data_IF_663234758302
#
_entry.id   IF_663234758302
#
_cell.length_a   1.000
_cell.length_b   1.000
_cell.length_c   1.000
_cell.angle_alpha   90.00
_cell.angle_beta   90.00
_cell.angle_gamma   90.00
#
_symmetry.space_group_name_H-M   'P 1'
#
loop_
_entity.id
_entity.type
_entity.pdbx_description
1 polymer ?
#
# COMPACT_ATOMS: atom_id res chain seq x y z
N UNK A 1 -12.12 -0.97 24.04
CA UNK A 1 -11.10 -1.63 22.91
C UNK A 1 -11.27 -1.20 22.10
N UNK A 2 -12.09 -0.61 21.17
CA UNK A 2 -12.41 -0.72 19.96
C UNK A 2 -11.74 1.18 19.92
N UNK A 3 -12.12 1.69 21.13
CA UNK A 3 -11.75 3.11 21.00
C UNK A 3 -10.13 3.41 21.52
N UNK A 4 -9.81 2.37 21.80
CA UNK A 4 -8.38 2.46 22.03
C UNK A 4 -7.36 1.53 21.08
N UNK A 5 -8.05 1.32 20.06
CA UNK A 5 -7.74 0.75 18.77
C UNK A 5 -7.92 2.21 17.77
N UNK A 6 -8.27 2.94 18.24
CA UNK A 6 -8.32 4.23 17.03
C UNK A 6 -9.75 4.10 16.38
N UNK A 7 -10.51 3.58 16.85
CA UNK A 7 -12.06 3.58 16.21
C UNK A 7 -12.65 4.69 16.20
N UNK A 8 -13.31 5.19 15.85
CA UNK A 8 -14.46 6.72 16.40
C UNK A 8 -15.98 6.27 16.62
N UNK A 9 -16.64 6.86 17.32
CA UNK A 9 -18.18 5.85 17.58
C UNK A 9 -18.92 7.25 16.46
N UNK A 10 -19.87 6.75 15.63
CA UNK A 10 -20.92 7.20 14.33
C UNK A 10 -22.43 6.87 14.67
N UNK A 11 -22.91 7.66 14.56
CA UNK A 11 -24.69 7.14 15.06
C UNK A 11 -24.61 6.37 13.50
N UNK A 12 -24.08 6.08 12.45
CA UNK A 12 -24.53 5.87 11.58
C UNK A 12 -23.04 5.12 10.97
N UNK A 13 -22.60 3.74 10.56
CA UNK A 13 -20.80 3.66 10.11
C UNK A 13 -21.50 3.30 8.54
N UNK A 14 -20.51 4.83 7.56
CA UNK A 14 -20.30 5.00 6.07
C UNK A 14 -18.67 4.96 5.79
N UNK A 15 -17.82 5.21 7.05
CA UNK A 15 -16.63 5.37 7.04
C UNK A 15 -15.70 4.35 7.15
N UNK A 16 -14.46 3.95 6.57
CA UNK A 16 -13.70 2.76 7.53
C UNK A 16 -12.73 3.49 8.72
N UNK A 17 -12.60 2.59 10.15
CA UNK A 17 -12.22 3.72 11.09
C UNK A 17 -13.30 3.75 11.77
N UNK A 18 -15.21 3.73 11.51
CA UNK A 18 -16.07 3.71 12.40
C UNK A 18 -16.57 2.79 12.70
N UNK A 19 -17.17 2.83 14.50
CA UNK A 19 -18.05 2.27 14.58
C UNK A 19 -19.59 2.49 15.34
N UNK A 20 -20.60 1.71 15.56
CA UNK A 20 -21.71 2.32 16.44
C UNK A 20 -22.34 1.06 17.19
N UNK A 21 -22.85 1.60 18.28
CA UNK A 21 -23.54 0.41 19.08
C UNK A 21 -25.26 1.34 19.45
N UNK A 22 -26.21 0.19 19.19
CA UNK A 22 -27.24 0.59 19.34
C UNK A 22 -28.16 -1.28 19.77
N UNK A 23 -28.26 -0.88 20.98
CA UNK A 23 -28.81 -2.02 21.58
C UNK A 23 -27.93 -2.94 21.49
N UNK A 24 -28.64 -4.06 20.68
CA UNK A 24 -27.69 -5.41 20.52
C UNK A 24 -27.65 -5.30 18.90
N UNK A 25 -26.57 -4.01 18.77
CA UNK A 25 -26.31 -4.11 16.84
C UNK A 25 -25.02 -3.53 17.35
N UNK A 26 -24.02 -3.84 16.79
CA UNK A 26 -22.64 -3.45 16.67
C UNK A 26 -21.89 -3.01 15.04
N UNK A 27 -22.59 -1.78 14.83
CA UNK A 27 -21.20 -1.63 13.48
C UNK A 27 -20.30 -1.30 13.50
N UNK A 28 -19.62 -1.90 12.73
CA UNK A 28 -17.83 -1.59 12.52
C UNK A 28 -17.30 -1.38 10.94
N UNK A 29 -16.58 -0.22 10.62
CA UNK A 29 -15.70 -0.48 9.53
C UNK A 29 -14.44 -0.71 9.34
N UNK A 30 -13.55 -1.76 9.25
CA UNK A 30 -12.17 -2.32 9.58
C UNK A 30 -12.11 -1.58 8.52
N UNK A 31 -10.46 -0.77 8.90
CA UNK A 31 -9.73 0.14 7.97
C UNK A 31 -9.22 -1.15 6.78
N UNK A 32 -8.72 -2.05 6.24
CA UNK A 32 -8.40 -3.24 5.61
C UNK A 32 -9.50 -4.29 4.83
N UNK A 33 -10.93 -3.91 5.77
CA UNK A 33 -12.15 -4.38 4.77
C UNK A 33 -12.38 -3.89 3.49
N UNK A 34 -12.82 -4.89 2.93
CA UNK A 34 -13.77 -4.06 1.55
C UNK A 34 -15.76 -3.25 1.77
N UNK A 35 -15.50 -4.43 3.27
CA UNK A 35 -17.02 -3.78 3.49
C UNK A 35 -17.64 -3.58 5.10
N UNK A 36 -17.81 -3.14 5.76
CA UNK A 36 -18.27 -2.64 7.56
C UNK A 36 -19.09 -4.00 7.34
N UNK A 37 -18.89 -4.45 8.74
CA UNK A 37 -20.12 -5.40 9.18
C UNK A 37 -21.02 -5.04 10.40
N UNK A 38 -22.00 -6.04 10.76
CA UNK A 38 -22.93 -5.76 11.27
C UNK A 38 -23.06 -6.68 12.71
N UNK A 39 -22.77 -6.54 13.68
CA UNK A 39 -22.83 -7.77 14.85
C UNK A 39 -23.87 -7.86 15.24
N UNK A 40 -24.57 -8.48 15.50
CA UNK A 40 -25.92 -8.65 16.22
C UNK A 40 -25.61 -9.63 17.14
N UNK A 41 -25.94 -9.26 18.72
CA UNK A 41 -25.58 -9.88 20.02
C UNK A 41 -27.52 -10.69 20.24
N UNK A 42 -27.41 -11.84 20.74
CA UNK A 42 -28.14 -11.76 22.12
C UNK A 42 -27.37 -12.22 23.59
N UNK A 43 -28.02 -11.31 24.59
CA UNK A 43 -27.63 -11.02 25.17
C UNK A 43 -26.01 -10.17 25.38
N UNK A 44 -25.22 -10.89 26.11
CA UNK A 44 -23.75 -10.97 26.01
C UNK A 44 -23.09 -11.66 24.53
N UNK A 45 -23.70 -12.55 24.21
CA UNK A 45 -23.26 -13.33 23.16
C UNK A 45 -23.04 -13.14 22.06
N UNK A 46 -22.41 -12.95 20.64
CA UNK A 46 -22.34 -12.80 19.20
C UNK A 46 -23.75 -13.83 18.62
N UNK A 47 -24.61 -13.31 17.97
CA UNK A 47 -25.65 -14.24 17.20
C UNK A 47 -25.21 -14.73 15.98
N UNK A 48 -25.02 -13.59 15.10
CA UNK A 48 -24.64 -13.18 13.70
C UNK A 48 -24.12 -12.07 13.57
N UNK A 49 -22.83 -12.53 12.33
CA UNK A 49 -21.99 -11.20 11.94
C UNK A 49 -22.05 -11.45 10.54
N UNK A 50 -22.53 -10.12 10.00
CA UNK A 50 -22.88 -10.02 8.56
C UNK A 50 -22.06 -8.82 7.84
N UNK A 51 -21.47 -8.66 6.77
CA UNK A 51 -21.02 -8.32 5.81
C UNK A 51 -22.09 -6.82 5.60
N UNK A 52 -22.31 -5.59 5.14
CA UNK A 52 -23.42 -4.71 4.75
C UNK A 52 -23.06 -3.61 3.78
N UNK A 53 -23.96 -3.21 2.99
CA UNK A 53 -23.78 -2.04 1.95
C UNK A 53 -23.16 -0.69 3.14
N UNK A 54 -22.41 -0.02 2.83
CA UNK A 54 -22.48 1.70 3.94
C UNK A 54 -22.98 2.18 3.62
N UNK A 55 -23.61 2.73 2.32
CA UNK A 55 -24.72 3.48 1.99
C UNK A 55 -25.87 2.90 2.04
N UNK A 56 -26.85 1.60 1.61
CA UNK A 56 -27.62 1.28 1.25
C UNK A 56 -28.47 0.86 2.91
N UNK A 57 -26.87 0.65 4.22
CA UNK A 57 -27.27 -0.16 5.18
C UNK A 57 -28.09 -1.52 5.32
N UNK A 58 -27.75 -2.37 3.97
CA UNK A 58 -28.55 -3.98 3.96
C UNK A 58 -27.26 -4.34 3.92
N UNK A 59 -27.65 -5.91 4.53
CA UNK A 59 -26.96 -7.14 4.37
C UNK A 59 -26.22 -7.56 2.76
N UNK A 60 -24.80 -7.96 2.99
CA UNK A 60 -24.55 -8.76 1.85
C UNK A 60 -24.58 -10.18 2.00
N UNK A 61 -23.96 -10.53 3.28
CA UNK A 61 -23.13 -11.86 3.64
C UNK A 61 -23.15 -11.92 4.74
N UNK A 62 -23.03 -13.30 5.19
CA UNK A 62 -22.62 -13.76 6.72
C UNK A 62 -21.14 -14.14 6.75
N UNK A 63 -20.88 -13.85 7.93
CA UNK A 63 -19.40 -14.76 8.24
C UNK A 63 -18.91 -14.93 9.28
N UNK A 64 -18.49 -16.13 9.78
CA UNK A 64 -18.07 -16.84 11.22
C UNK A 64 -17.54 -16.32 11.93
N UNK A 65 -16.30 -15.34 11.65
CA UNK A 65 -15.04 -14.82 12.32
C UNK A 65 -14.91 -13.76 11.64
N UNK A 66 -14.60 -12.60 12.08
CA UNK A 66 -13.58 -11.23 11.78
C UNK A 66 -12.42 -10.69 12.85
N UNK A 67 -11.59 -10.38 12.11
CA UNK A 67 -10.12 -9.58 12.82
C UNK A 67 -10.30 -8.54 12.53
N UNK A 68 -10.24 -7.73 13.49
CA UNK A 68 -10.41 -6.07 13.91
C UNK A 68 -9.04 -5.86 13.63
N UNK A 69 -8.23 -4.85 12.90
CA UNK A 69 -7.28 -4.50 12.90
C UNK A 69 -7.18 -3.05 13.81
N UNK A 70 -6.03 -2.19 14.20
CA UNK A 70 -6.28 -0.95 14.54
C UNK A 70 -6.81 -0.01 13.57
N UNK A 71 -7.69 0.62 13.71
CA UNK A 71 -7.88 2.25 12.46
C UNK A 71 -6.65 2.96 12.55
N UNK A 72 -6.22 2.83 13.51
CA UNK A 72 -5.03 4.07 13.40
C UNK A 72 -3.50 3.74 13.54
N UNK A 73 -2.28 3.61 12.82
CA UNK A 73 -0.80 3.40 12.94
C UNK A 73 -0.11 3.98 15.02
N UNK A 74 -0.55 4.92 15.28
CA UNK A 74 -0.69 5.75 16.50
C UNK A 74 -1.56 5.40 17.36
N UNK A 75 -1.13 4.64 18.14
CA UNK A 75 -1.84 4.36 19.53
C UNK A 75 -1.28 4.83 21.11
N UNK A 76 -1.53 5.62 21.41
CA UNK A 76 -1.06 6.32 22.76
C UNK A 76 -1.74 5.66 23.75
N UNK A 77 -2.74 4.91 23.74
CA UNK A 77 -3.31 4.31 24.60
C UNK A 77 -3.18 2.77 25.00
N UNK A 78 -2.08 2.80 23.75
CA UNK A 78 -1.38 1.20 23.79
C UNK A 78 0.16 1.57 24.32
N UNK A 79 0.73 2.20 24.14
CA UNK A 79 2.12 2.76 24.42
C UNK A 79 2.62 1.98 25.47
N UNK A 80 3.72 1.38 25.70
CA UNK A 80 4.13 1.25 26.87
C UNK A 80 5.07 2.39 27.44
N UNK A 81 4.38 2.25 28.71
CA UNK A 81 3.86 3.65 29.77
C UNK A 81 5.39 4.08 29.86
N UNK A 82 6.31 2.78 30.68
CA UNK A 82 8.44 3.16 31.25
C UNK A 82 8.43 3.90 30.28
N UNK A 83 8.65 3.24 28.75
CA UNK A 83 9.59 3.74 28.05
C UNK A 83 9.46 5.35 28.00
N UNK A 84 7.60 5.45 27.85
CA UNK A 84 7.32 6.90 27.05
C UNK A 84 7.89 7.69 28.23
N UNK A 85 7.29 7.69 29.54
CA UNK A 85 7.91 7.96 30.95
C UNK A 85 9.59 8.56 30.65
N UNK A 86 10.67 7.69 30.35
CA UNK A 86 11.84 7.64 30.65
C UNK A 86 12.25 8.40 29.08
N UNK A 87 11.48 8.68 28.06
CA UNK A 87 11.66 8.77 27.10
C UNK A 87 11.05 10.80 27.10
N UNK A 88 10.13 11.53 28.57
CA UNK A 88 9.77 12.49 28.55
C UNK A 88 10.48 12.66 29.39
N UNK A 89 11.35 11.98 30.18
CA UNK A 89 12.08 12.50 31.20
C UNK A 89 13.79 12.88 30.61
N UNK A 90 13.86 12.31 29.28
CA UNK A 90 15.28 12.69 29.11
C UNK A 90 15.19 14.00 27.95
N UNK A 91 13.87 14.47 27.93
CA UNK A 91 13.81 16.03 27.37
C UNK A 91 14.31 17.02 28.05
N UNK A 92 15.11 17.56 27.20
CA UNK A 92 16.06 19.05 27.99
C UNK A 92 15.03 20.14 26.98
N UNK A 93 14.08 20.86 27.84
CA UNK A 93 14.27 21.95 27.82
C UNK A 93 14.68 23.24 27.94
N UNK A 94 16.47 23.41 28.30
CA UNK A 94 17.15 24.14 28.52
C UNK A 94 17.02 25.24 27.57
N UNK A 95 16.79 25.05 26.30
CA UNK A 95 16.61 26.37 24.81
C UNK A 95 15.14 26.97 25.24
N UNK A 96 14.23 26.09 26.11
CA UNK A 96 12.99 26.19 25.34
C UNK A 96 12.13 27.31 26.47
N UNK A 97 11.17 28.08 26.13
CA UNK A 97 10.45 28.75 26.97
C UNK A 97 9.20 27.98 27.85
N UNK A 98 8.90 28.87 28.39
CA UNK A 98 8.06 28.19 29.54
C UNK A 98 6.66 27.53 28.31
N UNK A 99 6.32 28.41 28.01
CA UNK A 99 5.39 28.29 26.55
C UNK A 99 5.35 27.35 25.93
N UNK A 100 6.39 26.88 25.45
CA UNK A 100 6.95 25.28 25.02
C UNK A 100 6.63 23.85 25.92
N UNK A 101 6.74 24.22 27.00
CA UNK A 101 7.19 23.40 27.83
C UNK A 101 5.50 22.92 28.34
N UNK A 102 4.94 24.06 28.48
CA UNK A 102 3.58 23.46 28.82
C UNK A 102 2.68 23.42 27.97
N UNK A 103 2.38 24.02 26.48
CA UNK A 103 2.36 23.58 25.09
C UNK A 103 2.36 21.58 25.08
N UNK A 104 3.60 21.09 24.85
CA UNK A 104 3.96 19.65 25.22
C UNK A 104 3.40 19.11 26.15
N UNK A 105 3.42 20.04 26.92
CA UNK A 105 2.93 19.08 28.23
C UNK A 105 1.39 18.80 28.16
N UNK A 106 0.22 19.61 27.83
CA UNK A 106 -0.63 19.85 27.44
C UNK A 106 -1.13 18.86 26.02
N UNK A 107 -0.05 19.03 25.14
CA UNK A 107 -0.59 18.52 24.52
C UNK A 107 -0.01 16.35 24.66
N UNK A 108 0.69 16.45 25.34
CA UNK A 108 1.24 15.28 25.94
C UNK A 108 -0.19 14.64 26.64
N UNK A 109 -0.86 15.35 27.63
CA UNK A 109 -2.22 14.91 28.32
C UNK A 109 -2.97 14.88 27.31
N UNK A 110 -3.49 15.05 26.37
CA UNK A 110 -4.36 15.43 25.41
C UNK A 110 -4.37 13.68 23.99
N UNK A 111 -3.28 13.80 24.52
CA UNK A 111 -2.55 11.94 23.49
C UNK A 111 -3.45 11.26 23.70
N UNK A 112 -3.47 10.63 24.81
CA UNK A 112 -4.25 9.56 24.91
C UNK A 112 -5.71 9.16 25.02
N UNK A 113 -6.76 10.54 25.07
CA UNK A 113 -8.20 10.83 25.43
C UNK A 113 -8.86 11.47 23.96
N UNK A 114 -8.12 12.37 23.03
CA UNK A 114 -8.89 13.17 21.70
C UNK A 114 -7.24 13.79 21.16
N UNK A 115 -6.53 12.58 20.58
CA UNK A 115 -5.61 13.07 19.49
C UNK A 115 -5.84 13.52 18.40
N UNK A 116 -5.74 14.77 17.70
CA UNK A 116 -5.55 14.94 16.65
C UNK A 116 -4.69 14.51 15.46
N UNK A 117 -5.01 13.92 14.28
CA UNK A 117 -3.71 13.51 13.42
C UNK A 117 -2.24 13.65 13.40
N UNK A 118 -2.32 15.53 13.02
CA UNK A 118 -1.30 15.98 13.46
C UNK A 118 -0.10 15.68 14.39
N UNK A 119 -0.76 15.84 15.56
CA UNK A 119 0.02 15.84 17.01
C UNK A 119 0.21 14.03 16.72
N UNK A 120 -0.74 13.42 16.74
CA UNK A 120 0.17 11.86 16.75
C UNK A 120 0.85 11.79 15.63
N UNK A 121 0.90 11.95 14.50
CA UNK A 121 2.69 11.75 13.16
C UNK A 121 3.66 12.69 14.65
N UNK A 122 3.44 13.70 14.63
CA UNK A 122 4.76 14.53 15.60
C UNK A 122 4.76 13.94 16.88
N UNK A 123 4.25 13.36 17.48
CA UNK A 123 4.90 12.33 18.89
C UNK A 123 5.03 11.03 18.73
N UNK A 124 5.07 10.52 17.36
CA UNK A 124 4.89 9.16 17.20
C UNK A 124 6.26 8.38 17.44
N UNK A 125 7.60 8.94 17.32
CA UNK A 125 8.75 8.41 18.28
C UNK A 125 8.61 8.34 19.84
N UNK A 126 7.56 9.01 20.34
CA UNK A 126 6.95 8.61 22.03
C UNK A 126 6.59 7.60 22.16
N UNK A 127 4.95 7.24 21.12
CA UNK A 127 4.63 6.29 21.24
C UNK A 127 4.29 5.29 20.92
N UNK A 128 5.49 5.09 19.41
CA UNK A 128 5.93 3.81 19.06
C UNK A 128 7.14 3.76 18.74
N UNK A 129 7.37 2.08 19.03
CA UNK A 129 8.93 1.87 18.91
C UNK A 129 8.93 0.50 17.95
N UNK A 130 7.67 0.15 17.33
CA UNK A 130 7.29 -0.35 16.10
C UNK A 130 8.75 -0.25 15.05
N UNK A 131 8.90 -0.99 14.00
CA UNK A 131 9.23 -1.02 13.09
C UNK A 131 9.10 -1.97 11.53
N UNK A 132 9.33 -1.30 10.49
CA UNK A 132 9.07 -2.11 9.45
C UNK A 132 9.78 -4.39 9.39
N UNK A 133 10.90 -3.60 9.87
CA UNK A 133 11.91 -5.28 9.62
C UNK A 133 11.17 -5.69 10.80
N UNK A 134 10.16 -5.58 11.53
CA UNK A 134 9.91 -6.25 12.96
C UNK A 134 9.15 -7.97 12.03
N UNK A 135 8.22 -6.97 11.62
CA UNK A 135 7.20 -7.59 10.04
C UNK A 135 7.51 -8.13 9.15
N UNK A 136 8.73 -8.29 8.52
CA UNK A 136 9.76 -9.59 7.41
C UNK A 136 9.72 -10.78 8.08
N UNK A 137 9.98 -10.58 9.44
CA UNK A 137 10.06 -12.42 10.05
C UNK A 137 11.21 -13.09 9.22
N UNK A 138 11.72 -14.53 9.86
CA UNK A 138 12.78 -14.31 10.06
C UNK A 138 12.87 -15.42 8.39
N UNK A 139 11.99 -15.75 7.56
CA UNK A 139 11.36 -16.10 6.33
C UNK A 139 11.47 -14.81 5.06
N UNK A 140 11.20 -13.70 5.43
CA UNK A 140 11.04 -13.16 4.39
C UNK A 140 11.93 -12.39 3.71
N UNK A 141 11.96 -12.49 2.23
CA UNK A 141 13.01 -11.54 1.26
C UNK A 141 12.60 -10.44 1.04
N UNK A 142 13.89 -9.68 1.24
CA UNK A 142 13.61 -8.06 1.07
C UNK A 142 14.44 -8.26 -0.29
N UNK A 143 13.87 -7.13 -1.44
CA UNK A 143 14.39 -6.97 -2.78
C UNK A 143 14.50 -5.55 -2.83
N UNK A 144 15.97 -5.43 -3.24
CA UNK A 144 16.12 -3.58 -3.17
C UNK A 144 16.73 -3.72 -4.59
N UNK A 145 16.39 -2.66 -4.96
CA UNK A 145 15.88 -2.09 -6.56
C UNK A 145 16.69 -0.57 -6.15
N UNK A 146 18.02 -1.08 -6.55
CA UNK A 146 19.28 0.03 -6.36
C UNK A 146 19.60 0.84 -5.35
N UNK A 147 19.84 -0.43 -4.35
CA UNK A 147 20.20 0.02 -2.80
C UNK A 147 21.22 1.47 -3.30
N UNK A 148 22.14 1.52 -4.03
CA UNK A 148 23.07 2.34 -3.68
C UNK A 148 21.99 4.05 -4.09
N UNK A 149 21.41 3.79 -4.88
CA UNK A 149 20.15 4.80 -4.65
C UNK A 149 19.35 5.15 -3.17
N UNK A 150 18.88 3.79 -2.57
CA UNK A 150 17.93 3.95 -1.29
C UNK A 150 18.94 4.04 -0.38
N UNK A 151 20.44 3.80 -0.22
CA UNK A 151 21.07 4.24 0.71
C UNK A 151 21.11 5.81 0.65
N UNK A 152 21.74 6.68 -0.77
CA UNK A 152 21.77 7.92 -0.75
C UNK A 152 20.78 8.77 -0.16
N UNK A 153 19.51 8.27 -0.98
CA UNK A 153 17.94 8.70 -0.40
C UNK A 153 17.59 8.82 1.26
N UNK A 154 18.12 7.68 1.69
CA UNK A 154 18.00 7.57 3.51
C UNK A 154 18.75 8.55 4.07
N UNK A 155 20.08 9.19 3.78
CA UNK A 155 21.32 9.61 3.96
C UNK A 155 20.72 11.28 3.83
N UNK A 156 20.26 12.13 2.86
CA UNK A 156 19.81 12.74 2.11
C UNK A 156 18.61 13.31 3.31
N UNK A 157 17.81 12.05 3.71
CA UNK A 157 16.57 12.36 4.44
C UNK A 157 17.06 12.46 5.63
N UNK A 158 17.93 12.04 6.37
CA UNK A 158 18.66 11.81 7.63
C UNK A 158 19.07 13.30 8.17
N UNK A 159 19.68 13.64 7.23
CA UNK A 159 20.99 15.01 7.27
C UNK A 159 19.69 16.43 6.83
N UNK A 160 18.19 16.08 6.43
CA UNK A 160 17.68 17.30 6.12
C UNK A 160 16.57 17.13 7.39
N UNK A 161 16.62 15.51 8.46
CA UNK A 161 15.68 16.05 9.59
C UNK A 161 16.61 16.23 10.13
N UNK A 162 18.12 16.34 10.61
CA UNK A 162 18.90 16.67 11.54
C UNK A 162 18.68 17.90 11.24
N UNK A 163 19.15 18.96 10.25
CA UNK A 163 19.37 20.22 10.36
C UNK A 163 17.82 20.82 10.42
N UNK A 164 16.99 20.40 10.42
CA UNK A 164 15.33 20.98 10.76
C UNK A 164 15.52 20.74 12.27
N UNK A 165 15.70 19.74 12.64
CA UNK A 165 15.63 19.42 14.25
C UNK A 165 16.66 20.40 14.82
N UNK A 166 17.91 20.58 14.58
CA UNK A 166 18.28 21.26 15.45
C UNK A 166 18.26 22.85 15.23
N UNK A 167 17.45 23.97 13.97
CA UNK A 167 17.32 24.30 13.41
C UNK A 167 15.90 24.86 14.65
N UNK A 168 15.07 23.92 15.53
CA UNK A 168 14.08 23.94 15.71
C UNK A 168 14.51 24.05 16.80
N UNK A 169 15.48 22.87 17.96
CA UNK A 169 15.87 23.43 19.26
C UNK A 169 16.61 24.61 19.19
N UNK A 170 17.12 25.37 17.91
CA UNK A 170 18.36 26.70 18.11
C UNK A 170 17.80 27.91 18.71
N UNK A 171 16.13 27.21 18.02
CA UNK A 171 15.12 28.23 18.23
C UNK A 171 14.45 28.09 19.96
N UNK A 172 14.56 27.20 20.25
CA UNK A 172 13.93 26.91 21.42
C UNK A 172 12.30 26.51 21.47
N UNK A 173 11.93 25.94 19.70
CA UNK A 173 10.58 25.47 19.72
C UNK A 173 10.04 23.50 19.85
N UNK A 174 11.25 23.43 20.24
CA UNK A 174 11.35 21.91 20.34
C UNK A 174 12.67 21.55 21.38
N UNK A 175 12.31 20.56 22.78
CA UNK A 175 13.40 20.41 23.53
C UNK A 175 14.86 19.23 22.79
N UNK A 176 15.71 19.63 23.28
CA UNK A 176 16.64 18.74 22.98
C UNK A 176 16.37 17.02 23.32
N UNK A 177 16.89 16.04 22.79
CA UNK A 177 16.34 14.78 23.23
C UNK A 177 14.90 14.35 22.36
N UNK A 178 14.22 15.39 21.69
CA UNK A 178 12.99 15.03 21.47
C UNK A 178 12.70 13.56 20.36
N UNK A 179 12.23 12.23 20.86
CA UNK A 179 12.61 11.50 20.00
C UNK A 179 11.99 11.58 18.89
N UNK A 180 12.83 10.54 17.81
CA UNK A 180 12.79 10.79 16.24
C UNK A 180 11.54 9.49 16.30
N UNK A 181 10.74 10.28 14.95
CA UNK A 181 9.73 9.16 14.51
C UNK A 181 10.43 7.90 13.76
N UNK A 182 11.76 8.14 13.20
CA UNK A 182 12.58 7.55 12.00
C UNK A 182 13.84 7.30 12.64
N UNK A 183 14.13 5.69 11.99
CA UNK A 183 14.87 5.05 12.40
C UNK A 183 16.31 5.37 11.55
N UNK A 184 17.51 5.74 12.09
CA UNK A 184 19.27 6.40 11.49
C UNK A 184 18.77 5.02 10.16
N UNK A 185 19.70 5.55 9.56
CA UNK A 185 20.32 4.46 8.14
C UNK A 185 21.23 3.72 8.62
N UNK A 186 22.12 4.23 10.13
CA UNK A 186 23.21 2.89 10.35
C UNK A 186 22.18 1.40 11.10
N UNK A 187 21.27 2.12 11.79
CA UNK A 187 20.50 1.25 12.47
C UNK A 187 19.84 0.22 11.92
N UNK A 188 18.92 1.27 10.59
CA UNK A 188 18.77 0.14 9.68
C UNK A 188 19.30 -0.69 8.33
N UNK A 189 20.37 -0.70 8.45
CA UNK A 189 20.99 -1.53 7.18
C UNK A 189 21.74 -2.26 8.16
N UNK A 190 21.87 -2.33 9.66
CA UNK A 190 22.41 -2.88 10.33
C UNK A 190 21.44 -4.41 10.26
N UNK A 191 20.12 -3.75 10.65
CA UNK A 191 19.03 -4.68 10.74
C UNK A 191 18.73 -5.53 9.35
N UNK A 192 18.84 -4.71 8.34
CA UNK A 192 18.27 -4.84 7.20
C UNK A 192 19.68 -6.11 6.68
N UNK A 193 21.06 -6.36 7.01
CA UNK A 193 22.16 -7.08 6.98
C UNK A 193 21.61 -8.79 7.72
N UNK A 194 20.72 -8.86 8.53
CA UNK A 194 19.96 -10.07 9.08
C UNK A 194 19.06 -10.85 8.41
N UNK A 195 18.08 -9.90 7.35
CA UNK A 195 17.43 -10.99 6.45
C UNK A 195 17.87 -11.22 5.18
N UNK A 196 17.47 -12.22 4.43
CA UNK A 196 17.94 -12.70 3.48
C UNK A 196 17.43 -11.34 2.50
N UNK A 197 18.56 -11.23 1.79
CA UNK A 197 18.02 -9.97 0.77
C UNK A 197 18.46 -10.32 -0.93
N UNK A 198 17.73 -10.12 -1.58
CA UNK A 198 18.19 -9.42 -3.10
C UNK A 198 18.59 -8.33 -3.83
N UNK A 199 19.45 -7.82 -4.07
CA UNK A 199 19.71 -6.78 -4.83
C UNK A 199 19.37 -7.04 -5.92
N UNK A 200 18.36 -5.94 -6.66
CA UNK A 200 18.08 -5.64 -8.03
C UNK A 200 19.01 -4.18 -8.65
N UNK A 201 20.15 -4.37 -9.64
CA UNK A 201 20.60 -3.45 -10.23
C UNK A 201 19.84 -3.00 -11.38
N UNK A 202 19.96 -1.48 -11.72
CA UNK A 202 18.88 -1.40 -12.76
C UNK A 202 19.95 -0.43 -13.70
N UNK A 203 20.77 -1.25 -14.57
CA UNK A 203 21.85 -0.24 -15.42
C UNK A 203 22.69 1.11 -15.05
N UNK A 204 23.72 0.87 -14.83
CA UNK A 204 24.91 1.40 -14.91
C UNK A 204 26.38 0.93 -14.21
N UNK A 205 26.52 -0.37 -15.60
CA UNK A 205 28.21 -1.23 -15.00
C UNK A 205 28.37 -2.20 -15.80
N UNK A 206 29.35 -2.35 -16.13
CA UNK A 206 29.95 -3.38 -17.25
C UNK A 206 30.32 -4.95 -16.06
N UNK A 207 30.05 -4.47 -14.78
CA UNK A 207 29.78 -5.93 -13.75
C UNK A 207 28.43 -6.42 -13.52
N UNK A 208 27.50 -6.02 -14.34
CA UNK A 208 25.82 -6.32 -14.11
C UNK A 208 25.10 -7.64 -14.54
N UNK A 209 24.53 -7.90 -13.48
CA UNK A 209 23.30 -9.41 -13.92
C UNK A 209 22.47 -9.00 -14.30
N UNK A 210 22.86 -9.26 -15.84
CA UNK A 210 21.79 -9.43 -17.32
C UNK A 210 20.68 -10.39 -17.29
N UNK A 211 20.55 -10.90 -16.00
CA UNK A 211 19.07 -11.80 -16.08
C UNK A 211 18.08 -10.96 -16.89
N UNK A 212 18.18 -10.03 -16.97
CA UNK A 212 16.76 -9.35 -17.47
C UNK A 212 17.54 -8.27 -18.59
N UNK A 213 16.88 -8.89 -20.03
CA UNK A 213 17.40 -7.72 -20.99
C UNK A 213 15.62 -6.90 -21.70
N UNK A 214 16.00 -5.56 -22.37
CA UNK A 214 15.03 -5.06 -23.20
C UNK A 214 14.59 -6.18 -24.50
N UNK A 215 13.39 -6.50 -24.37
CA UNK A 215 12.30 -6.17 -25.48
C UNK A 215 13.04 -6.33 -26.85
N UNK A 216 12.97 -6.47 -28.07
CA UNK A 216 12.54 -6.09 -29.28
C UNK A 216 11.57 -5.40 -29.41
N UNK A 217 11.42 -3.94 -29.75
CA UNK A 217 10.35 -2.67 -30.33
C UNK A 217 9.94 -3.22 -31.43
N UNK A 218 9.02 -3.17 -31.43
CA UNK A 218 8.19 -3.38 -32.60
C UNK A 218 7.75 -2.20 -33.92
N UNK A 219 7.58 -1.65 -32.93
CA UNK A 219 6.40 -0.44 -33.27
C UNK A 219 5.50 -0.24 -34.35
N UNK A 220 4.69 -1.07 -34.14
CA UNK A 220 3.34 -1.48 -34.93
C UNK A 220 4.02 -2.17 -36.59
N UNK A 221 4.79 -3.00 -36.64
CA UNK A 221 5.62 -3.32 -37.64
C UNK A 221 5.40 -4.89 -37.54
N UNK A 222 4.26 -5.39 -37.23
CA UNK A 222 3.67 -6.77 -36.84
C UNK A 222 4.51 -8.38 -37.60
N UNK A 223 4.29 -7.88 -39.15
CA UNK A 223 5.10 -8.73 -39.81
C UNK A 223 6.50 -9.14 -39.39
N UNK A 224 7.13 -8.16 -38.83
CA UNK A 224 8.65 -8.22 -38.35
C UNK A 224 8.26 -9.18 -36.51
N UNK A 225 7.31 -8.82 -35.69
CA UNK A 225 7.40 -9.70 -34.90
C UNK A 225 6.73 -11.00 -35.49
N UNK A 226 5.85 -11.34 -36.14
CA UNK A 226 5.24 -12.78 -36.98
C UNK A 226 6.76 -13.46 -37.06
N UNK A 227 7.62 -12.87 -37.79
CA UNK A 227 9.35 -13.12 -38.40
C UNK A 227 9.69 -13.72 -37.18
N UNK A 228 10.03 -12.68 -36.36
CA UNK A 228 10.84 -13.21 -35.23
C UNK A 228 10.54 -14.17 -34.06
N UNK A 229 9.16 -14.03 -34.09
CA UNK A 229 8.48 -15.00 -33.06
C UNK A 229 8.59 -16.15 -33.69
N UNK A 230 8.73 -16.29 -35.02
CA UNK A 230 8.55 -17.98 -35.56
C UNK A 230 10.02 -18.32 -35.33
N UNK A 231 10.94 -17.31 -35.24
CA UNK A 231 12.64 -17.57 -34.87
C UNK A 231 12.50 -18.50 -33.73
N UNK A 232 11.50 -17.49 -32.52
CA UNK A 232 11.99 -17.83 -31.05
C UNK A 232 11.26 -19.24 -31.02
N UNK A 233 9.92 -19.88 -31.69
CA UNK A 233 9.68 -20.88 -31.48
C UNK A 233 10.20 -22.13 -31.87
N UNK A 234 11.38 -21.68 -32.98
CA UNK A 234 12.31 -23.00 -33.72
C UNK A 234 13.47 -22.64 -32.74
N UNK A 235 13.71 -22.01 -32.12
CA UNK A 235 14.73 -21.46 -30.62
C UNK A 235 14.38 -22.10 -29.19
N UNK A 236 13.19 -23.05 -29.29
CA UNK A 236 12.19 -23.74 -27.97
C UNK A 236 11.94 -22.40 -26.89
N UNK A 237 12.18 -20.96 -27.60
CA UNK A 237 11.95 -19.74 -26.69
C UNK A 237 10.55 -19.69 -26.72
N UNK A 238 10.03 -19.14 -25.21
CA UNK A 238 8.41 -19.01 -25.35
C UNK A 238 8.44 -17.96 -25.13
N UNK A 239 7.34 -17.40 -25.55
CA UNK A 239 6.85 -15.77 -26.14
C UNK A 239 5.33 -15.20 -25.45
N UNK A 240 5.61 -14.69 -24.68
CA UNK A 240 4.26 -14.16 -23.80
C UNK A 240 3.82 -12.88 -24.09
N UNK A 241 2.90 -12.77 -24.89
CA UNK A 241 2.48 -10.97 -24.99
C UNK A 241 1.16 -10.74 -24.13
N UNK A 242 1.43 -9.40 -23.36
CA UNK A 242 0.36 -8.56 -22.52
C UNK A 242 0.06 -7.62 -23.21
N UNK A 243 -1.76 -7.81 -24.14
CA UNK A 243 -1.56 -6.65 -24.86
C UNK A 243 -3.34 -6.13 -24.59
N UNK A 244 -3.84 -5.01 -24.52
CA UNK A 244 -5.23 -4.56 -25.27
C UNK A 244 -5.74 -4.98 -26.11
N UNK A 245 -4.70 -5.35 -27.24
CA UNK A 245 -5.13 -5.60 -28.71
C UNK A 245 -5.46 -7.84 -28.87
N UNK A 246 -5.23 -8.29 -27.76
CA UNK A 246 -4.77 -9.58 -27.95
C UNK A 246 -5.72 -10.77 -29.56
N UNK A 247 -7.21 -10.18 -29.49
CA UNK A 247 -8.00 -10.57 -30.30
C UNK A 247 -6.91 -10.36 -31.93
N UNK A 248 -6.87 -9.13 -31.89
CA UNK A 248 -5.95 -8.50 -33.08
C UNK A 248 -4.35 -9.10 -33.96
N UNK A 249 -3.84 -9.29 -32.15
CA UNK A 249 -2.74 -9.81 -32.99
C UNK A 249 -2.38 -10.89 -32.91
N UNK A 250 -3.45 -11.93 -32.52
CA UNK A 250 -3.87 -13.30 -32.44
C UNK A 250 -3.98 -13.39 -34.14
N UNK A 251 -4.76 -12.64 -34.83
CA UNK A 251 -5.24 -13.17 -36.10
C UNK A 251 -4.14 -12.91 -36.95
N UNK A 252 -3.47 -11.73 -36.66
CA UNK A 252 -1.92 -11.25 -37.59
C UNK A 252 -1.10 -12.24 -37.27
N UNK A 253 -1.09 -12.67 -36.01
CA UNK A 253 0.07 -13.79 -36.02
C UNK A 253 0.13 -15.34 -36.82
N UNK A 254 -1.34 -15.41 -36.73
CA UNK A 254 -2.02 -16.89 -37.11
C UNK A 254 -1.99 -17.01 -38.69
N UNK A 255 -2.08 -15.29 -39.43
CA UNK A 255 -2.14 -15.60 -40.62
C UNK A 255 -0.99 -15.24 -41.32
N UNK A 256 -0.09 -14.72 -40.56
CA UNK A 256 1.69 -15.44 -40.78
C UNK A 256 2.19 -16.94 -40.07
N UNK A 257 0.94 -17.86 -40.09
CA UNK A 257 1.41 -18.63 -39.72
C UNK A 257 2.33 -19.34 -38.64
N UNK A 258 2.18 -18.63 -37.23
CA UNK A 258 2.48 -18.53 -35.93
C UNK A 258 1.10 -19.12 -35.33
N UNK A 259 2.01 -20.44 -34.65
CA UNK A 259 0.82 -20.92 -33.77
C UNK A 259 0.42 -19.86 -32.64
N UNK A 260 -0.75 -19.95 -32.15
CA UNK A 260 -0.87 -18.68 -30.78
C UNK A 260 -2.11 -19.43 -29.78
N UNK A 261 -1.48 -19.14 -28.69
CA UNK A 261 -2.56 -19.57 -27.75
C UNK A 261 -3.02 -18.24 -26.71
N UNK A 262 -4.50 -17.91 -26.94
CA UNK A 262 -5.09 -17.03 -26.35
C UNK A 262 -5.75 -17.46 -24.94
N UNK A 263 -5.14 -16.63 -23.65
CA UNK A 263 -5.29 -17.09 -22.51
C UNK A 263 -6.08 -16.34 -21.70
N UNK A 264 -6.59 -15.56 -20.57
CA UNK A 264 -6.99 -14.79 -19.65
C UNK A 264 -5.64 -14.70 -18.57
N UNK A 265 -5.00 -15.59 -18.41
CA UNK A 265 -4.09 -15.80 -16.94
C UNK A 265 -3.21 -16.60 -16.95
N UNK A 266 -1.74 -16.91 -16.64
CA UNK A 266 -0.80 -17.17 -16.69
C UNK A 266 -0.54 -17.71 -15.31
N UNK A 267 -0.89 -19.03 -15.05
CA UNK A 267 -1.07 -19.82 -13.75
C UNK A 267 0.63 -20.39 -13.53
N UNK A 268 0.93 -21.24 -14.60
CA UNK A 268 2.34 -21.40 -14.84
C UNK A 268 3.39 -21.36 -15.87
N UNK A 269 4.59 -21.38 -15.60
CA UNK A 269 5.56 -21.12 -16.60
C UNK A 269 5.05 -21.82 -18.05
N UNK A 270 4.79 -20.96 -19.33
CA UNK A 270 4.63 -21.08 -20.29
C UNK A 270 5.72 -22.33 -21.25
N UNK A 271 5.17 -23.21 -21.59
CA UNK A 271 6.02 -24.30 -22.10
C UNK A 271 7.15 -24.13 -23.61
N UNK A 272 8.12 -25.02 -24.12
CA UNK A 272 8.85 -24.31 -24.68
C UNK A 272 8.55 -23.89 -26.20
N UNK A 273 8.62 -23.33 -26.70
CA UNK A 273 8.27 -22.62 -28.00
C UNK A 273 6.69 -22.20 -28.09
N UNK A 274 6.25 -21.98 -27.12
CA UNK A 274 4.66 -21.57 -26.94
C UNK A 274 4.37 -19.96 -27.14
N UNK A 275 3.55 -19.67 -27.67
CA UNK A 275 3.30 -18.14 -27.94
C UNK A 275 2.12 -17.85 -27.69
N UNK A 276 2.05 -17.18 -26.16
CA UNK A 276 0.61 -17.14 -25.48
C UNK A 276 0.71 -15.26 -25.68
N UNK A 277 -0.95 -15.03 -26.05
CA UNK A 277 -0.93 -13.55 -26.03
C UNK A 277 -2.58 -13.81 -24.39
N UNK A 278 -2.02 -12.73 -23.62
CA UNK A 278 -3.15 -12.39 -22.45
C UNK A 278 -3.68 -10.78 -22.41
N UNK A 279 -4.93 -10.89 -21.90
CA UNK A 279 -5.32 -9.64 -22.17
C UNK A 279 -4.81 -8.84 -21.21
N UNK A 280 -4.69 -7.43 -21.14
CA UNK A 280 -3.91 -6.70 -20.78
C UNK A 280 -2.87 -5.69 -20.66
N UNK A 281 -2.71 -5.07 -19.44
CA UNK A 281 -1.53 -4.00 -19.64
C UNK A 281 -0.42 -4.12 -18.54
N UNK A 282 1.00 -4.06 -19.40
CA UNK A 282 2.18 -3.87 -18.33
C UNK A 282 3.27 -2.73 -18.99
N UNK A 283 4.09 -1.86 -18.29
CA UNK A 283 4.74 -1.10 -18.53
C UNK A 283 5.87 -1.40 -20.19
N UNK A 284 6.44 -2.11 -19.69
CA UNK A 284 7.77 -2.43 -20.67
C UNK A 284 8.19 -4.25 -20.65
N UNK A 285 8.40 -4.61 -21.86
CA UNK A 285 8.73 -6.03 -21.51
C UNK A 285 10.12 -6.35 -21.63
N UNK A 286 10.47 -7.50 -21.49
CA UNK A 286 11.69 -8.01 -21.26
C UNK A 286 11.92 -9.46 -21.56
N UNK A 287 12.99 -10.22 -21.99
CA UNK A 287 13.38 -11.07 -22.25
C UNK A 287 14.23 -11.89 -21.02
N UNK A 288 14.42 -12.63 -20.26
CA UNK A 288 14.92 -13.76 -19.25
C UNK A 288 15.99 -14.69 -19.86
N UNK A 289 16.84 -15.33 -19.89
CA UNK A 289 17.70 -16.66 -19.98
C UNK A 289 16.74 -17.89 -18.77
N UNK A 290 16.58 -18.66 -18.80
CA UNK A 290 15.83 -19.35 -17.56
C UNK A 290 16.94 -20.38 -17.53
N UNK A 291 17.17 -21.10 -15.96
CA UNK A 291 17.94 -22.28 -15.54
C UNK A 291 17.55 -23.45 -16.57
N UNK A 292 18.32 -24.09 -16.97
CA UNK A 292 17.92 -25.90 -17.91
C UNK A 292 17.61 -26.32 -17.06
N UNK A 293 16.14 -26.42 -16.72
CA UNK A 293 15.52 -27.46 -15.99
C UNK A 293 14.55 -28.41 -16.55
N UNK A 294 14.96 -29.27 -17.26
CA UNK A 294 14.07 -30.64 -17.54
C UNK A 294 12.76 -30.35 -18.98
N UNK A 295 12.20 -29.72 -19.30
CA UNK A 295 11.19 -29.55 -19.92
C UNK A 295 10.97 -28.01 -20.46
N UNK A 296 11.42 -27.27 -19.59
CA UNK A 296 10.84 -25.39 -19.40
C UNK A 296 11.65 -24.89 -20.62
N UNK A 297 11.16 -23.85 -21.00
CA UNK A 297 11.84 -22.99 -22.01
C UNK A 297 13.04 -22.66 -21.79
N UNK A 298 14.29 -22.45 -22.25
CA UNK A 298 15.34 -21.92 -21.86
C UNK A 298 15.40 -20.39 -21.77
N UNK A 299 14.56 -19.59 -22.70
CA UNK A 299 14.07 -18.59 -22.59
C UNK A 299 12.90 -17.84 -22.98
N UNK A 300 12.41 -16.96 -22.06
CA UNK A 300 11.05 -16.37 -22.02
C UNK A 300 10.88 -14.44 -22.35
N UNK A 301 10.50 -14.62 -23.64
CA UNK A 301 10.09 -13.25 -24.07
C UNK A 301 8.97 -12.67 -23.46
N UNK A 302 8.81 -11.77 -22.60
CA UNK A 302 7.85 -10.69 -22.70
C UNK A 302 7.36 -9.91 -23.32
N UNK A 303 6.85 -9.39 -23.92
CA UNK A 303 6.09 -8.36 -25.24
C UNK A 303 4.71 -7.76 -24.17
N UNK A 304 5.06 -6.11 -24.63
CA UNK A 304 3.67 -5.24 -23.84
C UNK A 304 3.43 -4.49 -24.98
N UNK A 305 2.23 -3.73 -24.60
CA UNK A 305 1.70 -2.80 -26.03
C UNK A 305 2.96 -2.01 -26.21
N UNK A 306 3.99 -1.20 -25.32
CA UNK A 306 5.24 -0.78 -25.71
C UNK A 306 5.77 -1.28 -26.79
N UNK A 307 6.31 -2.56 -26.43
CA UNK A 307 7.23 -3.15 -27.65
C UNK A 307 6.39 -3.46 -28.86
N UNK A 308 4.95 -3.45 -28.88
CA UNK A 308 4.52 -3.98 -29.98
C UNK A 308 3.64 -2.88 -31.01
N UNK A 309 3.47 -1.69 -30.05
CA UNK A 309 3.27 -0.29 -30.72
C UNK A 309 3.09 0.88 -30.22
N UNK A 310 4.32 0.76 -29.23
CA UNK A 310 5.06 2.02 -28.91
C UNK A 310 3.91 2.93 -27.71
N UNK A 311 2.88 2.09 -27.19
CA UNK A 311 2.26 2.57 -26.12
C UNK A 311 2.32 1.72 -25.04
N UNK A 312 2.33 2.86 -23.85
CA UNK A 312 2.12 2.62 -22.46
C UNK A 312 0.79 2.93 -21.92
N UNK A 313 0.47 2.32 -21.68
CA UNK A 313 -1.12 2.65 -20.42
C UNK A 313 -0.89 1.67 -19.06
N UNK A 314 -0.63 2.21 -18.48
CA UNK A 314 -0.66 2.21 -16.87
C UNK A 314 -2.26 2.09 -16.46
N UNK A 315 -2.50 1.09 -15.77
CA UNK A 315 -3.58 0.66 -15.01
C UNK A 315 -3.39 1.56 -13.78
N UNK A 316 -4.61 2.60 -14.30
CA UNK A 316 -4.54 3.76 -13.11
C UNK A 316 -5.58 2.95 -12.35
N UNK A 317 -4.67 2.70 -10.35
CA UNK A 317 -5.89 2.07 -9.72
C UNK A 317 -6.97 3.41 -9.05
N UNK A 318 -8.13 2.66 -9.23
CA UNK A 318 -9.40 3.83 -9.07
C UNK A 318 -9.64 3.50 -7.60
N UNK A 319 -9.03 4.34 -6.84
CA UNK A 319 -9.12 4.53 -5.34
C UNK A 319 -10.70 4.92 -5.69
N UNK A 320 -11.36 3.51 -4.67
CA UNK A 320 -12.64 3.78 -4.05
C UNK A 320 -13.13 5.15 -4.07
N UNK A 321 -14.39 5.66 -4.62
CA UNK A 321 -14.76 6.40 -4.36
C UNK A 321 -15.29 6.42 -3.07
N UNK A 322 -14.85 7.68 -2.01
CA UNK A 322 -15.74 8.06 -0.63
C UNK A 322 -17.14 8.22 -1.52
N UNK A 323 -18.45 8.06 -0.72
CA UNK A 323 -19.01 8.41 -1.11
C UNK A 323 -19.17 10.40 -1.21
N UNK A 324 -19.05 10.80 -2.42
CA UNK A 324 -18.63 12.16 -2.65
C UNK A 324 -20.38 12.77 -2.31
N UNK A 325 -21.36 11.99 -2.52
CA UNK A 325 -23.19 11.93 -2.26
C UNK A 325 -22.90 12.01 -0.26
N UNK A 326 -22.54 12.80 0.12
CA UNK A 326 -23.30 12.05 1.49
C UNK A 326 -24.62 12.11 2.29
N UNK A 327 -25.17 11.66 3.08
CA UNK A 327 -26.03 11.27 2.82
C UNK A 327 -27.27 12.21 2.24
N UNK A 328 -28.38 11.43 1.56
CA UNK A 328 -29.53 12.17 1.41
C UNK A 328 -29.79 12.98 2.65
N UNK A 329 -29.58 14.39 3.34
CA UNK A 329 -30.10 14.64 4.41
C UNK A 329 -31.53 14.32 4.93
N UNK A 330 -31.32 13.61 5.94
CA UNK A 330 -32.65 13.08 6.39
C UNK A 330 -33.07 13.91 6.98
N UNK A 331 -34.28 14.81 7.45
CA UNK A 331 -34.60 15.46 8.17
C UNK A 331 -34.83 15.68 9.70
N UNK A 332 -34.60 13.85 10.32
CA UNK A 332 -34.29 14.08 11.39
C UNK A 332 -32.33 14.37 11.81
N UNK A 333 -31.75 14.38 10.83
CA UNK A 333 -30.30 14.97 11.27
C UNK A 333 -30.20 16.93 11.05
N UNK A 334 -30.99 17.46 11.06
CA UNK A 334 -31.25 18.56 10.94
C UNK A 334 -31.09 19.50 12.87
N UNK A 335 -29.88 20.35 12.94
CA UNK A 335 -29.51 20.74 13.53
C UNK A 335 -30.60 22.10 14.11
N UNK A 336 -31.13 22.65 15.05
CA UNK A 336 -31.78 24.01 15.40
C UNK A 336 -30.65 24.80 15.00
N UNK A 337 -31.18 25.44 14.03
CA UNK A 337 -30.61 27.06 13.35
C UNK A 337 -30.20 26.64 11.94
N UNK A 338 -30.17 25.20 11.65
CA UNK A 338 -29.76 25.09 9.57
C UNK A 338 -30.84 25.75 9.23
N UNK A 339 -30.55 26.22 7.64
CA UNK A 339 -31.43 26.74 6.54
C UNK A 339 -31.04 25.50 6.05
N UNK A 340 -33.07 25.60 5.89
CA UNK A 340 -33.57 24.47 5.00
C UNK A 340 -33.98 25.23 3.81
N UNK A 341 -34.47 24.36 2.30
CA UNK A 341 -35.03 25.24 1.50
C UNK A 341 -36.67 24.58 1.21
N UNK A 342 -37.81 24.84 1.20
CA UNK A 342 -38.93 24.63 0.87
C UNK A 342 -39.01 24.96 -0.19
N UNK A 343 -39.78 23.77 -1.42
CA UNK A 343 -39.73 24.06 -2.76
C UNK A 343 -40.78 24.62 -2.92
N UNK A 344 -41.64 25.96 -1.91
CA UNK A 344 -43.17 26.35 -2.59
C UNK A 344 -42.42 27.89 -2.03
N UNK A 345 -41.39 27.76 -1.00
CA UNK A 345 -41.22 29.22 -0.16
C UNK A 345 -39.75 29.79 0.53
N UNK A 346 -38.83 28.99 -0.83
CA UNK A 346 -37.50 29.72 -0.74
C UNK A 346 -37.02 28.74 1.08
#
# INVERSE_FOLDING_TARGET
>A
QWLDLGYHHEPVVEAPGSFSHRGGILDVYPTGSEWPLRIELWDDEIDTIRYFDPVSQRSIRPTDEVRLAPAREQLPSLAHQPTMETRMDALDYAKCGNEVRDRIAEELSVLSTAPNPESLSFYNGLVNEAHLMEYIGSNGLVVLERYGRVEAEALELEERFERMREARENRGELPVNFPSPHMDWETFSNRLSGVPQMQLQTWVGDDEDKIFKPSTLYYGKLEQLASDTRRHQQANYAVVAITQHQRRVAEILEQEGVGVTQMESLDSAPSAGQVCLLPGALRDGWTVELPKDGSEATTLVLLTDNELFGTVKEQRYSRRRKAEHGPEVVLADLVPGAHVVHIDHG
#
